data_IF_767241144181
#
_entry.id   IF_767241144181
#
_cell.length_a   1.000
_cell.length_b   1.000
_cell.length_c   1.000
_cell.angle_alpha   90.00
_cell.angle_beta   90.00
_cell.angle_gamma   90.00
#
_symmetry.space_group_name_H-M   'P 1'
#
loop_
_entity.id
_entity.type
_entity.pdbx_description
1 polymer ?
#
# COMPACT_ATOMS: atom_id res chain seq x y z
N UNK A 1 57.55 34.64 15.75
CA UNK A 1 57.79 35.93 15.22
C UNK A 1 56.08 35.24 14.59
N UNK A 2 55.61 36.45 15.28
CA UNK A 2 53.94 36.57 15.35
C UNK A 2 53.07 36.05 13.62
N UNK A 3 52.00 35.35 14.05
CA UNK A 3 51.30 35.28 13.03
C UNK A 3 50.50 36.42 12.87
N UNK A 4 50.41 36.73 11.13
CA UNK A 4 49.32 37.84 11.48
C UNK A 4 48.68 37.94 9.93
N UNK A 5 49.25 36.56 9.06
CA UNK A 5 48.43 36.22 7.94
C UNK A 5 47.30 35.19 7.99
N UNK A 6 45.96 35.33 7.64
CA UNK A 6 44.82 34.38 7.42
C UNK A 6 45.53 33.38 6.72
N UNK A 7 46.30 33.45 5.61
CA UNK A 7 46.50 32.50 4.96
C UNK A 7 47.48 31.45 4.99
N UNK A 8 46.75 29.52 5.02
CA UNK A 8 47.46 29.04 5.51
C UNK A 8 47.58 27.88 4.29
N UNK A 9 47.39 28.42 3.07
CA UNK A 9 47.44 27.31 1.73
C UNK A 9 47.79 28.14 0.17
N UNK A 10 48.64 27.67 -0.03
CA UNK A 10 48.96 28.61 -1.74
C UNK A 10 48.98 27.64 -2.81
N UNK A 11 47.77 27.46 -3.78
CA UNK A 11 48.06 27.13 -5.12
C UNK A 11 48.89 27.79 -6.13
N UNK A 12 48.81 26.58 -6.88
CA UNK A 12 49.96 26.93 -8.21
C UNK A 12 49.36 25.73 -9.40
N UNK A 13 49.66 26.46 -10.36
CA UNK A 13 49.43 25.37 -11.51
C UNK A 13 50.74 25.10 -12.70
N UNK A 14 51.03 24.33 -12.34
CA UNK A 14 51.76 23.83 -13.64
C UNK A 14 52.28 24.02 -14.71
N UNK A 15 53.53 24.04 -15.79
CA UNK A 15 53.38 25.13 -16.70
C UNK A 15 54.82 24.11 -17.47
N UNK A 16 55.20 23.03 -16.89
CA UNK A 16 56.21 21.74 -17.40
C UNK A 16 57.70 22.60 -17.08
N UNK A 17 58.18 23.94 -16.62
CA UNK A 17 59.23 24.53 -16.75
C UNK A 17 59.78 25.03 -15.25
N UNK A 18 58.58 26.06 -14.47
CA UNK A 18 59.10 26.08 -13.31
C UNK A 18 59.11 25.18 -11.78
N UNK A 19 60.38 25.64 -11.53
CA UNK A 19 60.44 24.50 -10.42
C UNK A 19 60.63 24.70 -9.29
N UNK A 20 60.91 26.43 -9.10
CA UNK A 20 60.30 27.07 -7.81
C UNK A 20 59.06 28.06 -7.42
N UNK A 21 58.28 27.36 -6.67
CA UNK A 21 57.08 27.71 -5.84
C UNK A 21 57.16 28.28 -4.49
N UNK A 22 56.94 29.71 -4.52
CA UNK A 22 56.79 30.32 -3.16
C UNK A 22 55.58 30.00 -2.30
N UNK A 23 55.57 30.49 -1.07
CA UNK A 23 54.54 29.82 0.03
C UNK A 23 54.37 31.46 1.01
N UNK A 24 53.08 32.05 1.31
CA UNK A 24 53.16 33.43 1.51
C UNK A 24 52.88 33.26 3.35
N UNK A 25 53.64 32.41 3.95
CA UNK A 25 53.31 32.16 5.37
C UNK A 25 54.26 31.69 6.25
N UNK A 26 53.93 31.79 7.14
CA UNK A 26 55.31 31.72 8.24
C UNK A 26 55.14 29.59 8.48
N UNK A 27 56.10 28.60 8.53
CA UNK A 27 55.82 27.69 8.90
C UNK A 27 57.38 27.08 9.81
N UNK A 28 57.39 26.58 11.02
CA UNK A 28 58.25 26.35 11.93
C UNK A 28 59.04 25.31 11.53
N UNK A 29 58.25 24.23 11.17
CA UNK A 29 59.63 22.83 10.60
C UNK A 29 58.76 22.39 9.38
N UNK A 30 59.76 22.02 8.72
CA UNK A 30 59.98 21.61 7.23
C UNK A 30 58.59 20.18 7.57
N UNK A 31 58.44 19.95 8.15
CA UNK A 31 57.20 18.43 8.78
C UNK A 31 55.85 18.93 8.70
N UNK A 32 55.70 20.43 9.11
CA UNK A 32 54.31 20.83 8.95
C UNK A 32 53.94 21.61 8.11
N UNK A 33 54.55 21.22 6.59
CA UNK A 33 54.31 21.68 5.44
C UNK A 33 54.41 20.46 4.41
N UNK A 34 53.01 20.58 3.71
CA UNK A 34 52.76 19.56 2.96
C UNK A 34 52.39 20.17 1.30
N UNK A 35 53.02 19.33 0.32
CA UNK A 35 53.29 19.73 -1.06
C UNK A 35 52.37 18.74 -1.60
N UNK A 36 51.24 18.67 -2.41
CA UNK A 36 50.25 18.09 -3.26
C UNK A 36 50.79 18.77 -4.76
N UNK A 37 50.80 16.84 -5.62
CA UNK A 37 50.55 17.39 -6.91
C UNK A 37 49.56 16.81 -7.46
N UNK A 38 48.14 16.95 -7.91
CA UNK A 38 47.20 16.93 -8.36
C UNK A 38 46.29 15.70 -7.63
N UNK A 39 46.63 16.04 -6.41
CA UNK A 39 46.09 15.15 -5.21
C UNK A 39 46.74 14.59 -3.82
N UNK A 40 47.91 14.36 -4.87
CA UNK A 40 48.93 13.15 -4.46
C UNK A 40 49.83 13.94 -3.28
N UNK A 41 50.40 13.37 -1.97
CA UNK A 41 51.23 14.50 -1.30
C UNK A 41 52.84 13.71 -1.87
N UNK A 42 53.33 14.77 -2.01
CA UNK A 42 54.62 14.90 -2.37
C UNK A 42 55.78 14.24 -0.63
N UNK A 43 57.08 13.82 -1.16
CA UNK A 43 58.26 13.46 0.02
C UNK A 43 58.89 14.85 -0.03
N UNK A 44 59.15 15.20 0.86
CA UNK A 44 60.24 16.03 1.50
C UNK A 44 61.83 15.66 0.76
N UNK A 45 62.74 15.73 -0.09
CA UNK A 45 64.10 15.80 -0.15
C UNK A 45 64.10 14.79 -1.22
N UNK A 46 62.60 13.88 -1.58
CA UNK A 46 62.40 12.77 -2.88
C UNK A 46 61.97 13.72 -3.92
N UNK A 47 61.19 14.44 -3.69
CA UNK A 47 60.73 15.04 -4.99
C UNK A 47 60.34 16.56 -5.00
N UNK A 48 61.10 17.33 -3.69
CA UNK A 48 61.02 18.67 -3.56
C UNK A 48 61.52 18.99 -1.99
N UNK A 49 62.29 19.84 -2.12
CA UNK A 49 63.23 20.57 -1.03
C UNK A 49 62.93 21.89 -0.50
N UNK A 50 63.06 22.88 0.47
CA UNK A 50 62.88 24.00 0.91
C UNK A 50 63.80 24.76 0.64
N UNK A 51 64.11 26.16 0.31
CA UNK A 51 65.25 27.12 0.18
C UNK A 51 65.07 27.34 1.55
N UNK A 52 66.51 27.73 2.53
CA UNK A 52 66.66 27.94 3.60
C UNK A 52 66.31 26.97 4.23
N UNK A 53 66.75 27.49 5.76
CA UNK A 53 66.21 26.61 6.94
C UNK A 53 65.36 26.95 7.82
N UNK A 54 64.63 25.89 8.88
CA UNK A 54 63.50 26.54 9.74
C UNK A 54 63.85 27.32 10.36
N UNK A 55 63.39 28.30 10.94
CA UNK A 55 61.76 28.23 10.59
C UNK A 55 61.76 29.16 9.31
N UNK A 56 60.55 29.03 8.77
CA UNK A 56 60.69 29.14 7.26
C UNK A 56 59.44 30.31 6.95
N UNK A 57 60.20 31.68 6.50
CA UNK A 57 59.39 32.90 6.62
C UNK A 57 58.67 32.89 5.07
N UNK A 58 57.62 33.85 5.06
CA UNK A 58 56.80 34.27 4.25
C UNK A 58 58.16 34.61 2.91
N UNK A 59 57.52 34.04 1.58
CA UNK A 59 58.20 33.95 0.32
C UNK A 59 59.30 33.05 0.04
N UNK A 60 59.56 32.25 1.23
CA UNK A 60 60.52 30.62 1.51
C UNK A 60 59.56 30.24 0.01
N UNK A 61 61.01 29.60 -0.78
CA UNK A 61 60.06 28.31 -1.97
C UNK A 61 60.54 27.03 -1.41
N UNK A 62 59.00 26.76 -1.78
CA UNK A 62 59.37 24.62 -2.51
C UNK A 62 59.94 24.88 -3.53
N UNK A 63 60.96 23.90 -3.74
CA UNK A 63 61.92 23.32 -5.15
C UNK A 63 61.66 22.29 -5.55
N UNK A 64 60.86 21.96 -6.45
CA UNK A 64 60.50 20.86 -7.20
C UNK A 64 61.87 20.28 -7.39
N UNK A 65 62.46 18.65 -7.89
CA UNK A 65 63.14 18.00 -8.20
C UNK A 65 62.88 18.38 -9.73
N UNK A 66 61.67 17.88 -9.89
CA UNK A 66 61.73 17.70 -11.36
C UNK A 66 60.37 18.90 -11.72
N UNK A 67 60.42 19.93 -12.59
CA UNK A 67 59.10 20.43 -13.05
C UNK A 67 57.78 20.19 -13.24
N UNK A 68 57.26 20.52 -12.42
CA UNK A 68 55.64 19.89 -12.73
C UNK A 68 54.96 20.15 -13.95
N UNK A 69 54.07 19.38 -14.25
CA UNK A 69 54.16 19.21 -16.08
C UNK A 69 53.15 20.42 -16.34
N UNK A 70 52.89 20.88 -17.73
CA UNK A 70 51.68 21.77 -17.90
C UNK A 70 50.18 21.44 -17.17
N UNK A 71 49.29 21.78 -16.42
CA UNK A 71 48.34 21.72 -15.68
C UNK A 71 48.13 20.67 -14.75
N UNK A 72 49.36 20.62 -14.37
CA UNK A 72 49.11 20.31 -13.01
C UNK A 72 49.01 20.70 -11.90
N UNK A 73 48.20 20.50 -11.03
CA UNK A 73 47.53 20.98 -9.44
C UNK A 73 48.25 21.02 -8.53
N UNK A 74 49.05 22.23 -8.10
CA UNK A 74 50.00 22.08 -7.11
C UNK A 74 49.63 22.80 -5.89
N UNK A 75 49.52 22.11 -4.94
CA UNK A 75 48.73 22.60 -3.52
C UNK A 75 50.26 22.92 -2.14
N UNK A 76 50.46 24.05 -1.84
CA UNK A 76 51.14 24.24 -0.68
C UNK A 76 50.68 24.32 0.67
N UNK A 77 50.35 23.72 1.69
CA UNK A 77 49.66 23.67 2.55
C UNK A 77 50.49 23.45 4.22
N UNK A 78 49.80 24.35 4.73
CA UNK A 78 50.82 24.19 6.31
C UNK A 78 49.69 23.49 6.73
N UNK A 79 50.40 22.36 7.63
CA UNK A 79 49.43 21.58 8.66
C UNK A 79 50.43 21.23 9.87
N UNK A 80 50.44 21.84 10.90
CA UNK A 80 51.32 21.41 11.66
C UNK A 80 50.84 20.16 12.69
N UNK A 81 51.46 19.33 13.38
CA UNK A 81 51.15 18.78 14.53
C UNK A 81 50.63 19.25 15.62
N UNK A 82 49.27 18.34 16.01
CA UNK A 82 48.40 19.21 16.72
C UNK A 82 48.91 18.54 17.87
N UNK A 83 50.27 19.64 18.99
CA UNK A 83 50.79 18.80 19.51
C UNK A 83 51.55 20.08 20.65
N UNK A 84 51.70 20.16 22.23
CA UNK A 84 52.41 21.39 22.92
C UNK A 84 53.55 20.60 22.90
N UNK A 85 54.91 21.34 22.48
CA UNK A 85 56.62 20.53 22.20
C UNK A 85 57.08 21.98 24.21
N UNK A 86 56.10 22.82 24.02
CA UNK A 86 56.63 23.68 25.08
C UNK A 86 56.45 23.09 26.25
N UNK A 87 57.57 23.05 27.01
CA UNK A 87 57.75 22.34 28.26
C UNK A 87 58.13 23.70 29.56
N UNK A 88 57.42 24.15 30.43
CA UNK A 88 57.52 25.13 31.14
C UNK A 88 58.18 24.71 32.56
N UNK A 89 59.56 24.91 33.10
CA UNK A 89 59.95 24.37 34.21
C UNK A 89 59.65 25.56 35.37
N UNK A 90 59.43 24.54 36.54
CA UNK A 90 59.09 25.70 37.57
C UNK A 90 60.00 26.65 38.14
N UNK A 91 60.13 27.90 38.48
CA UNK A 91 61.02 28.62 39.02
C UNK A 91 62.27 29.30 38.06
N UNK A 92 62.38 28.85 36.45
CA UNK A 92 63.04 29.30 35.80
C UNK A 92 62.85 30.32 35.25
N UNK A 93 63.92 31.77 34.90
CA UNK A 93 63.39 32.78 33.88
C UNK A 93 62.30 32.72 32.89
N UNK A 94 61.24 33.30 32.48
CA UNK A 94 60.11 32.83 31.45
C UNK A 94 60.93 33.08 30.44
N UNK A 95 61.15 32.00 29.34
CA UNK A 95 61.74 31.68 27.98
C UNK A 95 60.13 32.32 26.85
N UNK A 96 60.28 34.32 26.88
CA UNK A 96 59.45 34.28 26.42
C UNK A 96 59.36 33.86 24.76
N UNK A 97 60.30 33.46 24.10
CA UNK A 97 60.72 33.13 22.74
C UNK A 97 59.99 31.93 22.62
N UNK A 98 60.21 30.98 23.73
CA UNK A 98 59.68 29.66 23.23
C UNK A 98 58.16 29.25 23.30
N UNK A 99 57.96 30.46 24.37
CA UNK A 99 56.41 31.09 24.59
C UNK A 99 55.55 31.63 23.61
N UNK A 100 56.21 31.95 22.79
CA UNK A 100 56.11 33.04 21.81
C UNK A 100 55.47 32.10 20.18
N UNK A 101 56.63 31.52 20.33
CA UNK A 101 56.34 30.25 19.19
C UNK A 101 55.19 28.90 19.63
N UNK A 102 55.03 28.64 21.03
CA UNK A 102 53.84 28.13 21.32
C UNK A 102 52.42 28.85 21.00
N UNK A 103 52.49 30.06 20.69
CA UNK A 103 50.99 30.38 20.94
C UNK A 103 51.18 30.63 19.23
N UNK A 104 52.22 30.80 18.65
CA UNK A 104 52.08 30.91 16.89
C UNK A 104 51.71 29.71 16.39
N UNK A 105 52.46 28.41 17.03
CA UNK A 105 51.84 27.41 16.67
C UNK A 105 50.42 27.16 16.90
N UNK A 106 49.69 27.40 18.07
CA UNK A 106 48.50 27.40 18.10
C UNK A 106 47.73 28.33 17.66
N UNK A 107 47.94 29.32 16.80
CA UNK A 107 47.28 30.09 15.93
C UNK A 107 47.35 29.61 14.62
N UNK A 108 48.14 28.50 14.30
CA UNK A 108 48.79 27.94 12.90
C UNK A 108 47.63 26.52 13.16
N UNK A 109 47.50 25.90 14.30
CA UNK A 109 46.73 24.90 14.35
C UNK A 109 45.01 25.50 14.19
N UNK A 110 44.47 26.73 14.82
CA UNK A 110 43.63 27.27 14.75
C UNK A 110 42.79 27.17 13.45
N UNK A 111 44.19 27.70 12.61
CA UNK A 111 43.54 28.21 11.35
C UNK A 111 43.72 26.88 10.20
N UNK A 112 44.54 25.60 10.58
CA UNK A 112 44.22 25.22 10.10
C UNK A 112 42.89 23.82 10.16
N UNK A 113 42.30 24.00 11.42
CA UNK A 113 41.14 23.23 12.04
C UNK A 113 39.81 24.47 11.18
N UNK A 114 40.01 25.56 10.99
CA UNK A 114 38.91 26.46 10.58
C UNK A 114 38.99 25.95 9.02
N UNK A 115 40.09 25.43 8.14
CA UNK A 115 40.21 25.33 7.11
C UNK A 115 39.54 23.84 6.58
N UNK A 116 39.54 23.21 7.74
CA UNK A 116 39.10 21.74 8.03
C UNK A 116 37.78 21.51 8.16
N UNK A 117 36.80 22.28 8.76
CA UNK A 117 35.83 22.47 9.42
C UNK A 117 35.05 23.07 7.91
N UNK A 118 35.77 24.40 7.71
CA UNK A 118 34.95 25.07 6.17
C UNK A 118 34.51 23.65 5.28
N UNK A 119 35.12 23.31 5.29
CA UNK A 119 34.83 21.70 3.86
C UNK A 119 34.89 20.32 4.74
N UNK A 120 33.95 20.93 5.74
CA UNK A 120 32.99 19.97 6.28
C UNK A 120 31.46 20.03 5.95
N UNK A 121 30.74 19.02 6.35
CA UNK A 121 29.41 19.40 6.83
C UNK A 121 28.78 19.87 7.70
N UNK A 122 27.99 21.14 8.10
CA UNK A 122 27.62 21.96 9.06
C UNK A 122 26.58 22.92 8.89
N UNK A 123 25.56 23.09 9.84
CA UNK A 123 24.14 23.60 9.83
C UNK A 123 24.93 25.18 9.92
N UNK A 124 23.59 25.84 9.34
CA UNK A 124 23.69 26.86 9.52
C UNK A 124 23.97 27.73 11.09
N UNK A 125 24.55 28.19 11.29
CA UNK A 125 24.84 29.46 12.69
C UNK A 125 23.59 29.56 12.86
N UNK A 126 22.15 29.65 12.63
CA UNK A 126 21.16 30.68 12.52
C UNK A 126 20.14 28.91 13.28
N UNK A 127 20.56 27.67 13.08
CA UNK A 127 19.92 26.55 13.67
C UNK A 127 19.53 26.27 14.68
N UNK A 128 18.32 25.90 14.92
CA UNK A 128 18.05 25.13 16.52
C UNK A 128 17.33 24.34 16.60
N UNK A 129 17.27 23.61 15.16
CA UNK A 129 16.69 22.07 14.58
C UNK A 129 17.30 20.88 16.06
N UNK A 130 18.33 20.79 16.29
CA UNK A 130 19.16 19.78 16.88
C UNK A 130 19.62 18.48 16.04
N UNK A 131 19.21 18.79 14.57
CA UNK A 131 19.48 17.73 13.81
C UNK A 131 21.16 17.04 13.86
N UNK A 132 21.06 15.63 13.63
CA UNK A 132 22.61 15.16 13.15
C UNK A 132 22.72 15.62 12.17
N UNK A 133 24.34 15.43 11.80
CA UNK A 133 24.79 15.56 10.57
C UNK A 133 25.84 14.09 10.68
N UNK A 134 25.83 13.12 11.63
CA UNK A 134 26.23 11.99 11.48
C UNK A 134 26.07 11.36 10.55
N UNK A 135 26.75 10.40 9.59
CA UNK A 135 26.38 10.06 8.05
C UNK A 135 26.25 8.38 8.90
N UNK A 136 25.03 7.96 7.84
CA UNK A 136 24.53 6.80 8.00
C UNK A 136 26.12 5.88 7.34
N UNK A 137 25.69 4.40 7.62
CA UNK A 137 26.76 3.55 6.98
C UNK A 137 26.51 3.63 5.55
N UNK A 138 27.74 3.63 4.83
CA UNK A 138 27.38 3.99 3.31
C UNK A 138 26.84 2.44 3.13
N UNK A 139 26.06 2.62 1.66
CA UNK A 139 25.43 1.87 1.12
C UNK A 139 25.05 2.09 -0.33
N UNK A 140 25.98 1.17 -1.18
CA UNK A 140 26.30 1.11 -2.79
C UNK A 140 24.66 1.81 -3.40
N UNK A 141 25.14 2.72 -4.38
CA UNK A 141 23.63 3.23 -5.31
C UNK A 141 22.50 4.30 -4.18
N UNK A 142 23.22 4.37 -3.18
CA UNK A 142 22.38 5.35 -2.55
C UNK A 142 22.76 7.08 -2.17
N UNK A 143 22.12 7.86 -2.28
CA UNK A 143 22.24 9.03 -1.79
C UNK A 143 21.97 9.25 -0.40
N UNK A 144 22.62 10.58 0.02
CA UNK A 144 22.09 11.14 1.46
C UNK A 144 21.18 11.83 1.66
N UNK A 145 20.17 11.84 2.42
CA UNK A 145 19.44 13.26 2.58
C UNK A 145 18.45 13.38 4.24
N UNK A 146 18.02 14.10 4.02
CA UNK A 146 17.02 14.15 5.22
C UNK A 146 15.85 12.69 5.76
N UNK A 147 16.05 12.79 7.00
CA UNK A 147 15.32 11.43 7.35
C UNK A 147 13.43 12.56 7.48
N UNK A 148 12.34 11.58 7.60
CA UNK A 148 11.20 12.20 7.44
C UNK A 148 10.83 13.02 8.68
N UNK A 149 11.67 12.99 9.62
CA UNK A 149 11.39 13.65 10.67
C UNK A 149 12.31 15.17 10.95
N UNK A 150 12.98 15.16 9.91
CA UNK A 150 14.13 16.19 9.58
C UNK A 150 15.08 16.05 10.75
N UNK A 151 15.43 15.50 11.47
CA UNK A 151 16.39 15.31 12.44
C UNK A 151 17.57 14.50 12.52
N UNK A 152 17.44 13.97 11.36
CA UNK A 152 19.21 13.54 11.27
C UNK A 152 19.22 12.91 9.38
N UNK A 153 20.18 12.73 9.03
CA UNK A 153 20.45 12.01 7.60
C UNK A 153 20.52 10.79 7.47
N UNK A 154 19.82 10.17 6.22
CA UNK A 154 19.23 8.61 5.98
C UNK A 154 20.08 7.96 4.44
N UNK A 155 20.24 7.12 4.57
CA UNK A 155 20.78 6.71 2.86
C UNK A 155 19.26 6.66 2.21
N UNK A 156 18.77 7.39 1.30
CA UNK A 156 17.92 7.36 0.02
C UNK A 156 17.89 6.70 -1.13
N UNK A 157 16.83 6.77 -1.75
CA UNK A 157 16.95 6.50 -3.34
C UNK A 157 16.48 7.30 -3.95
N UNK A 158 17.77 7.33 -4.79
CA UNK A 158 17.20 8.57 -5.95
C UNK A 158 16.44 8.19 -6.73
N UNK A 159 15.68 9.17 -6.57
CA UNK A 159 14.20 8.98 -7.63
C UNK A 159 14.94 9.97 -8.39
N UNK A 160 15.35 10.09 -9.82
CA UNK A 160 16.35 10.86 -10.66
C UNK A 160 15.12 11.83 -11.11
N UNK A 161 15.77 13.08 -11.86
CA UNK A 161 15.46 14.36 -12.07
C UNK A 161 14.56 14.41 -13.02
N UNK A 162 13.71 14.03 -12.96
CA UNK A 162 12.18 13.60 -13.86
C UNK A 162 11.13 14.16 -12.89
N UNK A 163 10.69 15.80 -13.95
CA UNK A 163 9.46 16.43 -13.97
C UNK A 163 8.51 15.26 -13.58
N UNK A 164 7.81 15.20 -12.37
CA UNK A 164 6.47 14.04 -11.93
C UNK A 164 5.90 15.26 -11.80
N UNK A 165 4.52 15.04 -12.11
CA UNK A 165 3.76 15.78 -11.35
C UNK A 165 3.23 15.74 -9.90
N UNK A 166 2.78 16.52 -9.40
CA UNK A 166 2.42 16.52 -7.95
C UNK A 166 1.88 15.03 -7.57
N UNK A 167 0.92 15.06 -8.47
CA UNK A 167 0.00 13.15 -8.36
C UNK A 167 1.47 12.55 -8.17
N UNK A 168 2.11 12.40 -9.17
CA UNK A 168 3.12 11.59 -8.97
C UNK A 168 4.09 11.27 -8.13
N UNK A 169 4.16 12.69 -7.49
CA UNK A 169 5.28 13.05 -5.79
C UNK A 169 4.54 11.90 -4.98
N UNK A 170 3.12 12.10 -4.68
CA UNK A 170 2.18 10.82 -3.79
C UNK A 170 2.44 9.38 -4.09
N UNK A 171 3.07 9.05 -5.02
CA UNK A 171 2.98 8.17 -5.33
C UNK A 171 4.41 7.15 -4.92
N UNK A 172 5.85 8.31 -5.19
CA UNK A 172 6.42 7.95 -5.28
C UNK A 172 7.43 7.83 -3.60
N UNK A 173 6.24 8.36 -2.69
CA UNK A 173 7.25 8.31 -1.40
C UNK A 173 6.00 7.16 -0.76
N UNK A 174 5.48 6.05 -1.56
CA UNK A 174 4.87 5.00 -0.57
C UNK A 174 5.82 3.83 -0.71
N UNK A 175 5.53 3.77 0.74
CA UNK A 175 6.36 2.27 1.33
C UNK A 175 6.47 0.70 0.87
N UNK A 176 5.44 0.64 0.41
CA UNK A 176 4.74 -0.27 -0.56
C UNK A 176 3.72 -0.53 -1.30
N UNK A 177 3.63 -1.50 -2.02
CA UNK A 177 2.39 -1.81 -2.67
C UNK A 177 1.13 -1.26 -2.66
N UNK A 178 0.79 -2.05 -1.16
CA UNK A 178 -0.53 -1.53 -0.94
C UNK A 178 -1.02 -0.09 -0.94
N UNK A 179 0.22 0.67 -0.12
CA UNK A 179 0.51 2.30 -0.22
C UNK A 179 0.03 2.92 -1.20
N UNK A 180 0.63 1.93 -2.21
CA UNK A 180 0.63 2.53 -3.53
C UNK A 180 -0.79 2.93 -4.39
N UNK A 181 -0.95 1.39 -4.26
CA UNK A 181 -2.56 1.07 -4.91
C UNK A 181 -3.65 2.03 -4.63
N UNK A 182 -3.64 2.23 -3.06
CA UNK A 182 -4.78 3.10 -2.07
C UNK A 182 -4.53 4.83 -3.07
N UNK A 183 -3.35 5.08 -3.46
CA UNK A 183 -2.72 6.37 -3.57
C UNK A 183 -3.57 6.83 -5.25
N UNK A 184 -3.31 5.69 -6.07
CA UNK A 184 -4.07 5.63 -7.34
C UNK A 184 -5.62 5.22 -7.45
N UNK A 185 -5.90 4.32 -6.13
CA UNK A 185 -7.53 4.30 -6.50
C UNK A 185 -7.59 2.89 -6.85
N UNK A 186 -6.64 2.21 -7.23
CA UNK A 186 -6.31 0.78 -7.65
C UNK A 186 -6.84 -0.09 -6.85
N UNK A 187 -7.74 -1.37 -7.47
CA UNK A 187 -8.16 -2.49 -6.97
C UNK A 187 -7.20 -3.47 -6.65
N UNK A 188 -7.31 -4.45 -5.55
CA UNK A 188 -5.78 -5.16 -5.65
C UNK A 188 -6.80 -6.67 -6.76
N UNK A 189 -5.58 -7.75 -6.59
CA UNK A 189 -5.94 -8.61 -7.54
C UNK A 189 -6.67 -10.23 -7.12
N UNK A 190 -6.47 -9.71 -5.40
CA UNK A 190 -6.72 -10.84 -4.13
C UNK A 190 -6.77 -10.28 -3.32
N UNK A 191 -7.71 -10.96 -2.43
CA UNK A 191 -8.66 -10.36 -1.27
C UNK A 191 -9.73 -9.78 -1.30
N UNK A 192 -10.47 -9.21 -0.05
CA UNK A 192 -11.53 -8.65 -0.21
C UNK A 192 -11.27 -7.06 -0.03
N UNK A 193 -11.49 -6.47 -1.06
CA UNK A 193 -11.13 -5.09 -1.26
C UNK A 193 -12.41 -4.31 -0.98
N UNK A 194 -12.35 -3.11 -0.23
CA UNK A 194 -13.92 -2.27 0.20
C UNK A 194 -13.65 -1.23 -0.67
N UNK A 195 -14.47 -0.62 -1.62
CA UNK A 195 -14.21 0.26 -2.65
C UNK A 195 -15.93 1.51 -2.77
N UNK A 196 -15.60 2.44 -2.05
CA UNK A 196 -16.58 3.76 -2.19
C UNK A 196 -16.99 3.87 -3.04
N UNK A 197 -18.48 4.75 -3.37
CA UNK A 197 -18.93 5.43 -3.84
C UNK A 197 -19.44 4.67 -5.57
N UNK A 198 -19.81 5.10 -6.44
CA UNK A 198 -20.25 3.97 -7.55
C UNK A 198 -19.25 3.31 -8.87
N UNK A 199 -19.19 2.36 -8.25
CA UNK A 199 -18.44 1.45 -9.49
C UNK A 199 -18.94 0.77 -10.50
N UNK A 200 -18.47 1.08 -11.75
CA UNK A 200 -19.19 0.11 -12.98
C UNK A 200 -17.72 -1.03 -13.42
N UNK A 201 -18.14 -2.68 -13.04
CA UNK A 201 -17.33 -3.23 -13.92
C UNK A 201 -18.41 -3.48 -14.92
N UNK A 202 -17.94 -3.96 -16.11
CA UNK A 202 -18.11 -3.93 -17.39
C UNK A 202 -17.90 -5.05 -17.42
N UNK A 203 -18.35 -6.87 -17.58
CA UNK A 203 -18.21 -7.73 -17.55
C UNK A 203 -18.69 -9.31 -17.17
N UNK A 204 -19.52 -8.82 -16.07
CA UNK A 204 -20.38 -9.94 -15.36
C UNK A 204 -21.38 -9.40 -14.86
N UNK A 205 -22.90 -9.35 -14.76
CA UNK A 205 -23.60 -9.28 -14.06
C UNK A 205 -23.26 -9.83 -12.96
N UNK A 206 -23.19 -9.18 -11.84
CA UNK A 206 -23.19 -9.87 -10.36
C UNK A 206 -24.63 -10.82 -9.89
N UNK A 207 -24.68 -12.02 -10.08
CA UNK A 207 -25.35 -12.85 -9.68
C UNK A 207 -25.76 -12.26 -7.98
N UNK A 208 -26.58 -11.88 -7.66
CA UNK A 208 -26.78 -10.62 -6.36
C UNK A 208 -27.34 -11.66 -5.45
N UNK A 209 -27.12 -12.35 -4.14
CA UNK A 209 -27.72 -13.22 -3.55
C UNK A 209 -27.50 -12.26 -1.97
N UNK A 210 -27.51 -13.76 -1.11
CA UNK A 210 -27.25 -13.38 0.51
C UNK A 210 -26.12 -14.36 1.45
N UNK A 211 -25.18 -13.95 1.71
CA UNK A 211 -24.22 -14.64 2.67
C UNK A 211 -24.46 -14.80 3.93
N UNK A 212 -25.92 -14.30 4.47
CA UNK A 212 -26.45 -14.81 5.71
C UNK A 212 -27.64 -16.21 5.42
N UNK A 213 -28.14 -16.42 6.29
CA UNK A 213 -29.54 -17.47 6.83
C UNK A 213 -31.30 -16.80 6.53
N UNK A 214 -30.96 -15.53 5.75
CA UNK A 214 -32.15 -14.95 5.24
C UNK A 214 -32.53 -14.95 3.86
N UNK A 215 -34.30 -14.84 2.92
CA UNK A 215 -34.24 -14.82 1.58
C UNK A 215 -33.46 -13.30 0.69
N UNK A 216 -33.22 -13.66 -0.76
CA UNK A 216 -32.40 -12.10 -0.99
C UNK A 216 -33.69 -11.75 -1.70
N UNK A 217 -33.11 -10.44 -2.07
CA UNK A 217 -33.62 -9.12 -2.50
C UNK A 217 -34.66 -9.70 -3.56
N UNK A 218 -35.45 -8.85 -4.35
CA UNK A 218 -36.36 -9.20 -5.37
C UNK A 218 -35.16 -9.35 -6.78
N UNK A 219 -35.14 -9.97 -7.63
CA UNK A 219 -34.67 -10.18 -8.77
C UNK A 219 -33.25 -10.78 -8.66
N UNK A 220 -32.50 -11.38 -7.47
CA UNK A 220 -31.43 -11.56 -6.73
C UNK A 220 -31.68 -13.40 -7.01
N UNK A 221 -30.25 -14.13 -6.88
CA UNK A 221 -30.88 -16.14 -6.53
C UNK A 221 -31.39 -16.02 -5.14
N UNK A 222 -31.85 -16.71 -4.51
CA UNK A 222 -32.57 -17.03 -3.82
C UNK A 222 -34.03 -16.20 -3.16
N UNK A 223 -34.21 -15.16 -3.96
CA UNK A 223 -35.58 -14.65 -4.35
C UNK A 223 -36.74 -15.87 -3.69
N UNK A 224 -37.05 -15.48 -2.96
CA UNK A 224 -38.08 -16.59 -2.25
C UNK A 224 -39.41 -15.62 -2.03
N UNK A 225 -40.49 -16.30 -2.84
CA UNK A 225 -41.99 -16.14 -2.83
C UNK A 225 -42.74 -17.06 -2.88
N UNK A 226 -43.92 -16.61 -1.67
CA UNK A 226 -44.70 -17.46 -1.43
C UNK A 226 -46.50 -17.25 -1.38
N UNK A 227 -47.59 -18.23 -1.62
CA UNK A 227 -48.31 -17.43 -1.24
C UNK A 227 -49.42 -18.68 -0.54
N UNK A 228 -50.09 -18.61 0.67
CA UNK A 228 -50.91 -19.47 1.76
C UNK A 228 -52.21 -19.16 1.79
N UNK A 229 -53.24 -19.98 1.63
CA UNK A 229 -53.94 -20.31 2.02
C UNK A 229 -54.34 -20.89 3.26
N UNK A 230 -54.95 -21.15 4.59
CA UNK A 230 -55.22 -21.49 5.38
C UNK A 230 -56.68 -21.79 5.79
N UNK A 231 -56.74 -23.01 7.02
CA UNK A 231 -58.46 -23.26 7.02
C UNK A 231 -59.17 -21.65 7.48
N UNK A 232 -60.71 -22.29 6.98
CA UNK A 232 -61.15 -23.06 6.62
C UNK A 232 -61.04 -23.03 4.85
N UNK A 233 -59.75 -22.92 4.32
CA UNK A 233 -59.75 -22.73 2.58
C UNK A 233 -60.74 -22.56 1.87
N UNK A 234 -60.80 -23.82 0.64
CA UNK A 234 -61.31 -23.46 -0.25
C UNK A 234 -62.58 -24.75 -0.45
N UNK A 235 -63.85 -24.60 -0.89
CA UNK A 235 -64.62 -25.66 -0.47
C UNK A 235 -64.64 -26.27 -1.82
N UNK A 236 -64.41 -27.54 -2.02
CA UNK A 236 -64.23 -28.32 -3.28
C UNK A 236 -65.76 -29.14 -3.23
N UNK A 237 -66.29 -28.83 -4.89
CA UNK A 237 -67.08 -29.58 -5.47
C UNK A 237 -66.42 -31.09 -6.28
N UNK A 238 -66.84 -32.04 -5.88
CA UNK A 238 -66.23 -33.60 -6.34
C UNK A 238 -65.77 -34.00 -7.94
N UNK A 239 -64.96 -34.00 -8.40
CA UNK A 239 -64.27 -34.06 -9.56
C UNK A 239 -64.56 -32.81 -9.86
N UNK A 240 -64.52 -31.47 -9.74
CA UNK A 240 -64.50 -30.41 -10.26
C UNK A 240 -62.90 -29.85 -9.75
N UNK A 241 -62.01 -28.99 -10.50
CA UNK A 241 -60.84 -28.63 -10.35
C UNK A 241 -61.28 -27.11 -9.70
N UNK A 242 -60.10 -27.02 -8.81
CA UNK A 242 -60.79 -25.40 -8.07
C UNK A 242 -59.24 -24.81 -7.50
N UNK A 243 -58.78 -23.34 -7.75
CA UNK A 243 -57.86 -22.75 -7.53
C UNK A 243 -57.94 -23.03 -6.08
N UNK A 244 -56.97 -23.47 -5.41
CA UNK A 244 -56.23 -23.29 -3.53
C UNK A 244 -56.07 -21.66 -3.43
N UNK A 245 -55.45 -21.84 -4.46
CA UNK A 245 -54.46 -19.86 -3.95
C UNK A 245 -53.51 -19.82 -5.50
N UNK A 246 -52.98 -18.63 -5.60
CA UNK A 246 -52.45 -18.25 -6.85
C UNK A 246 -50.92 -17.78 -6.30
N UNK A 247 -49.52 -17.26 -7.30
CA UNK A 247 -48.78 -16.99 -6.96
C UNK A 247 -48.59 -16.08 -8.60
N UNK A 248 -48.06 -14.67 -8.21
CA UNK A 248 -47.87 -13.99 -9.82
C UNK A 248 -45.98 -14.32 -9.22
N UNK A 249 -45.10 -15.07 -10.35
CA UNK A 249 -43.62 -14.63 -10.67
C UNK A 249 -43.33 -13.88 -11.36
N UNK A 250 -42.20 -13.11 -11.10
CA UNK A 250 -41.54 -12.21 -12.31
C UNK A 250 -40.60 -13.31 -12.74
N UNK A 251 -40.23 -12.29 -13.80
CA UNK A 251 -39.76 -12.66 -15.38
C UNK A 251 -38.18 -13.28 -14.56
N UNK A 252 -38.10 -15.02 -15.04
CA UNK A 252 -36.81 -14.94 -14.43
C UNK A 252 -36.23 -16.83 -14.69
N UNK A 253 -36.05 -17.14 -14.10
CA UNK A 253 -35.68 -18.50 -13.55
C UNK A 253 -36.10 -19.17 -12.21
N UNK A 254 -37.36 -20.28 -12.29
CA UNK A 254 -37.69 -20.00 -10.65
C UNK A 254 -37.91 -21.84 -10.45
N UNK A 255 -37.65 -22.37 -9.48
CA UNK A 255 -38.07 -23.59 -8.99
C UNK A 255 -39.19 -23.46 -8.13
N UNK A 256 -40.28 -23.80 -8.89
CA UNK A 256 -41.73 -23.93 -8.02
C UNK A 256 -42.18 -25.46 -7.66
N UNK A 257 -43.00 -24.91 -6.40
CA UNK A 257 -43.45 -25.97 -5.31
C UNK A 257 -44.59 -25.99 -4.46
N UNK A 258 -45.55 -26.53 -4.49
CA UNK A 258 -46.69 -26.50 -3.15
C UNK A 258 -47.26 -28.28 -2.84
N UNK A 259 -47.97 -27.84 -2.02
CA UNK A 259 -48.85 -28.47 -0.99
C UNK A 259 -50.28 -28.18 -0.77
N UNK A 260 -51.03 -29.49 -0.99
CA UNK A 260 -52.36 -29.06 -0.57
C UNK A 260 -52.59 -29.89 0.28
N UNK A 261 -53.67 -29.71 1.49
CA UNK A 261 -53.94 -30.23 2.19
C UNK A 261 -55.68 -30.01 2.27
N UNK A 262 -56.40 -31.48 2.08
CA UNK A 262 -57.65 -31.72 1.93
C UNK A 262 -57.92 -31.98 3.58
N UNK A 263 -58.90 -31.17 4.19
CA UNK A 263 -59.58 -31.56 5.29
C UNK A 263 -61.12 -32.65 4.74
N UNK A 264 -60.76 -33.46 5.28
CA UNK A 264 -62.08 -34.53 4.77
C UNK A 264 -63.36 -34.58 6.05
N UNK A 265 -64.34 -35.24 5.29
CA UNK A 265 -65.75 -35.08 6.33
C UNK A 265 -65.61 -36.34 7.06
N UNK A 266 -66.20 -36.56 8.01
CA UNK A 266 -66.64 -37.39 8.74
C UNK A 266 -67.08 -38.97 7.97
N UNK A 267 -68.10 -38.47 6.98
CA UNK A 267 -69.31 -39.69 6.42
C UNK A 267 -68.65 -39.41 4.96
N UNK A 268 -67.80 -38.86 4.41
CA UNK A 268 -67.35 -38.56 3.15
C UNK A 268 -66.36 -39.93 2.52
N UNK A 269 -66.52 -40.48 1.60
CA UNK A 269 -65.55 -41.66 0.96
C UNK A 269 -65.07 -41.04 -0.37
N UNK A 270 -63.54 -40.79 -0.26
CA UNK A 270 -62.57 -40.55 -1.14
C UNK A 270 -62.35 -41.30 -2.45
N UNK A 271 -61.74 -41.28 -2.99
CA UNK A 271 -61.49 -42.04 -4.41
C UNK A 271 -60.23 -41.15 -4.96
N UNK A 272 -59.94 -40.01 -4.97
CA UNK A 272 -58.87 -39.79 -5.49
C UNK A 272 -59.09 -38.36 -4.76
N UNK A 273 -57.41 -37.52 -4.71
CA UNK A 273 -56.90 -36.15 -4.16
C UNK A 273 -55.53 -35.94 -5.23
N UNK A 274 -56.57 -34.85 -5.96
CA UNK A 274 -55.03 -34.49 -6.82
C UNK A 274 -54.77 -32.93 -6.77
N UNK A 275 -53.44 -32.43 -6.61
CA UNK A 275 -52.59 -31.33 -6.37
C UNK A 275 -51.99 -30.69 -7.49
N UNK A 276 -51.96 -29.72 -7.90
CA UNK A 276 -51.23 -29.54 -8.80
C UNK A 276 -50.77 -27.73 -9.41
N UNK A 277 -49.69 -27.72 -9.69
CA UNK A 277 -49.57 -26.29 -9.85
C UNK A 277 -50.19 -25.84 -11.92
N UNK A 278 -50.79 -25.18 -12.03
CA UNK A 278 -51.20 -24.82 -13.45
C UNK A 278 -51.32 -23.16 -14.02
N UNK A 279 -51.01 -22.87 -14.91
CA UNK A 279 -50.84 -21.32 -15.35
C UNK A 279 -52.44 -21.03 -15.80
N UNK A 280 -53.69 -22.08 -16.04
CA UNK A 280 -54.93 -21.59 -16.25
C UNK A 280 -55.69 -22.29 -14.77
N UNK A 281 -56.70 -21.36 -14.82
CA UNK A 281 -57.72 -21.07 -13.54
C UNK A 281 -58.59 -22.45 -13.62
N UNK A 282 -58.67 -22.43 -12.35
CA UNK A 282 -59.27 -24.08 -12.31
C UNK A 282 -59.24 -25.25 -13.05
N UNK A 283 -57.70 -25.56 -13.88
CA UNK A 283 -57.64 -26.40 -14.61
C UNK A 283 -56.56 -27.19 -14.08
N UNK A 284 -56.40 -27.97 -13.50
CA UNK A 284 -54.87 -28.70 -13.10
C UNK A 284 -53.96 -29.53 -14.66
N UNK A 285 -53.00 -29.33 -14.39
CA UNK A 285 -51.97 -29.41 -15.35
C UNK A 285 -51.21 -30.83 -15.02
N UNK A 286 -51.97 -31.55 -16.09
CA UNK A 286 -51.28 -33.16 -15.81
C UNK A 286 -49.93 -33.57 -15.61
N UNK A 287 -48.97 -33.01 -16.22
CA UNK A 287 -47.99 -32.54 -16.47
C UNK A 287 -46.89 -32.24 -15.05
N UNK A 288 -47.60 -31.39 -14.39
CA UNK A 288 -47.27 -31.10 -13.14
C UNK A 288 -48.19 -31.20 -11.83
N UNK A 289 -48.89 -33.06 -11.92
CA UNK A 289 -49.53 -32.85 -10.80
C UNK A 289 -49.20 -34.01 -9.93
N UNK A 290 -49.29 -33.89 -8.88
CA UNK A 290 -49.47 -35.81 -8.36
C UNK A 290 -50.98 -35.87 -7.92
N UNK A 291 -51.23 -36.88 -7.90
CA UNK A 291 -52.62 -37.53 -7.67
C UNK A 291 -52.19 -39.23 -7.23
N UNK A 292 -53.18 -39.32 -5.81
CA UNK A 292 -53.31 -40.32 -5.05
C UNK A 292 -54.89 -40.76 -5.59
N UNK A 293 -54.48 -42.01 -6.24
CA UNK A 293 -55.87 -42.86 -6.16
C UNK A 293 -55.69 -44.00 -5.52
N UNK A 294 -57.39 -44.28 -4.78
CA UNK A 294 -57.48 -45.60 -3.73
C UNK A 294 -58.77 -45.67 -4.35
N UNK A 295 -58.83 -47.13 -3.42
CA UNK A 295 -59.96 -47.56 -3.31
C UNK A 295 -60.76 -46.45 -1.93
N UNK A 296 -62.52 -46.60 -2.38
CA UNK A 296 -63.36 -45.50 -2.08
C UNK A 296 -63.28 -46.24 0.05
N UNK A 297 -62.37 -45.26 0.15
CA UNK A 297 -62.66 -44.85 1.72
C UNK A 297 -63.06 -43.96 2.32
N UNK A 298 -63.51 -43.77 3.52
CA UNK A 298 -64.07 -43.01 4.78
C UNK A 298 -63.27 -42.47 5.76
N UNK A 299 -62.30 -41.64 5.63
CA UNK A 299 -61.17 -41.00 6.76
C UNK A 299 -61.45 -40.94 7.76
N UNK A 300 -62.69 -40.23 7.77
CA UNK A 300 -62.81 -39.51 9.53
C UNK A 300 -62.31 -37.91 9.07
N UNK A 301 -62.35 -37.30 10.17
CA UNK A 301 -62.37 -35.84 10.10
C UNK A 301 -61.11 -35.72 9.97
N UNK A 302 -60.06 -35.31 9.15
CA UNK A 302 -57.91 -35.91 9.24
C UNK A 302 -57.89 -34.59 8.02
N UNK A 303 -56.72 -34.46 8.12
CA UNK A 303 -55.54 -33.73 7.12
C UNK A 303 -55.11 -34.41 6.15
N UNK A 304 -55.63 -34.48 4.62
CA UNK A 304 -54.49 -35.38 3.64
C UNK A 304 -53.92 -34.38 3.37
N UNK A 305 -52.50 -34.64 2.84
CA UNK A 305 -51.40 -34.31 2.41
C UNK A 305 -51.10 -34.34 1.20
N UNK A 306 -51.18 -33.65 -0.21
CA UNK A 306 -50.34 -33.56 -1.18
C UNK A 306 -49.44 -32.88 -1.43
N UNK A 307 -48.51 -33.18 -2.03
CA UNK A 307 -47.14 -32.01 -2.90
C UNK A 307 -47.45 -32.20 -3.93
N UNK A 308 -47.21 -30.87 -4.64
CA UNK A 308 -46.85 -30.88 -6.05
C UNK A 308 -45.24 -30.68 -6.43
N UNK A 309 -44.99 -31.71 -7.38
CA UNK A 309 -43.49 -31.72 -8.02
C UNK A 309 -42.85 -30.47 -7.72
N UNK A 310 -41.59 -30.04 -7.68
CA UNK A 310 -40.68 -29.36 -7.86
C UNK A 310 -40.74 -29.29 -9.55
N UNK A 311 -40.55 -28.13 -10.21
CA UNK A 311 -40.87 -27.52 -11.53
C UNK A 311 -40.23 -26.55 -11.91
N UNK A 312 -38.99 -26.85 -12.69
CA UNK A 312 -38.05 -25.77 -13.32
C UNK A 312 -38.81 -24.93 -14.05
N UNK A 313 -39.30 -23.57 -14.06
CA UNK A 313 -39.95 -22.51 -14.45
C UNK A 313 -39.44 -21.36 -15.01
N UNK A 314 -39.06 -21.09 -16.53
CA UNK A 314 -38.60 -19.90 -17.24
C UNK A 314 -39.34 -19.27 -18.09
N UNK A 315 -39.10 -17.98 -17.32
CA UNK A 315 -40.50 -16.97 -17.29
C UNK A 315 -39.94 -15.50 -17.90
N UNK A 316 -40.69 -15.21 -18.92
CA UNK A 316 -40.08 -13.80 -19.96
C UNK A 316 -40.86 -12.45 -19.33
N UNK A 317 -42.28 -12.91 -18.93
CA UNK A 317 -43.28 -11.68 -18.30
C UNK A 317 -44.02 -12.66 -16.95
N UNK A 318 -44.67 -11.30 -16.51
CA UNK A 318 -44.93 -11.95 -15.50
C UNK A 318 -45.89 -13.11 -15.28
N UNK A 319 -45.76 -14.02 -14.43
CA UNK A 319 -47.13 -15.40 -15.06
C UNK A 319 -47.36 -15.60 -13.95
N UNK A 320 -49.00 -15.79 -13.58
CA UNK A 320 -49.46 -16.48 -12.60
C UNK A 320 -49.61 -17.94 -12.36
N UNK A 321 -49.00 -18.55 -11.52
CA UNK A 321 -49.59 -19.78 -11.23
C UNK A 321 -50.26 -20.16 -10.15
N UNK A 322 -51.41 -21.28 -10.71
CA UNK A 322 -52.52 -21.44 -9.72
C UNK A 322 -52.19 -22.83 -9.07
N UNK A 323 -52.23 -22.42 -7.88
CA UNK A 323 -52.39 -23.74 -7.18
C UNK A 323 -53.81 -24.81 -6.98
N UNK A 324 -53.89 -25.57 -8.06
CA UNK A 324 -55.04 -26.54 -8.24
C UNK A 324 -55.42 -27.63 -7.44
N UNK A 325 -56.60 -27.67 -6.40
CA UNK A 325 -57.19 -28.71 -5.41
C UNK A 325 -58.11 -29.27 -6.61
N UNK A 326 -58.18 -30.91 -6.66
CA UNK A 326 -59.09 -31.53 -7.36
C UNK A 326 -59.59 -32.50 -6.37
N UNK A 327 -60.98 -33.54 -6.05
CA UNK A 327 -60.78 -34.08 -5.24
C UNK A 327 -62.28 -35.21 -5.65
N UNK A 328 -62.24 -36.65 -5.78
CA UNK A 328 -63.29 -37.33 -5.75
C UNK A 328 -63.97 -37.80 -4.70
N UNK A 329 -65.08 -37.47 -4.48
CA UNK A 329 -65.71 -37.87 -2.95
C UNK A 329 -67.18 -38.17 -2.86
N UNK A 330 -68.01 -38.84 -2.17
CA UNK A 330 -69.49 -39.09 -2.39
C UNK A 330 -70.30 -38.70 -1.67
N UNK A 331 -70.23 -37.67 -0.95
CA UNK A 331 -71.26 -36.48 -0.08
C UNK A 331 -70.76 -35.41 0.65
N UNK A 332 -70.48 -35.03 1.78
CA UNK A 332 -69.90 -33.69 2.33
C UNK A 332 -69.09 -33.69 1.81
N UNK A 333 -69.15 -31.44 1.85
CA UNK A 333 -67.85 -31.55 1.00
C UNK A 333 -66.58 -31.46 1.64
N UNK A 334 -65.17 -31.44 1.38
CA UNK A 334 -63.98 -31.36 1.15
C UNK A 334 -63.96 -29.82 1.34
N UNK A 335 -62.68 -29.84 2.22
CA UNK A 335 -62.17 -28.06 2.24
C UNK A 335 -60.81 -28.55 1.23
N UNK A 336 -60.08 -28.07 0.61
CA UNK A 336 -58.58 -27.55 0.21
C UNK A 336 -58.20 -26.19 0.75
N UNK A 337 -56.24 -26.45 1.62
CA UNK A 337 -56.50 -25.29 1.85
C UNK A 337 -54.80 -25.83 1.31
N UNK A 338 -53.56 -24.71 1.81
CA UNK A 338 -52.19 -25.00 1.18
C UNK A 338 -51.49 -23.74 0.90
N UNK A 339 -49.94 -24.32 0.43
CA UNK A 339 -48.99 -23.22 -0.17
C UNK A 339 -48.75 -23.87 -1.27
N UNK A 340 -48.21 -22.24 -2.63
CA UNK A 340 -47.41 -22.46 -3.55
C UNK A 340 -46.29 -21.41 -3.04
N UNK A 341 -45.15 -21.61 -3.14
CA UNK A 341 -44.11 -21.49 -3.30
C UNK A 341 -42.42 -21.44 -4.61
N UNK A 342 -42.04 -20.21 -4.42
CA UNK A 342 -40.66 -20.59 -5.67
C UNK A 342 -40.36 -19.85 -5.18
N UNK A 343 -38.71 -20.50 -5.38
CA UNK A 343 -37.54 -19.62 -5.07
C UNK A 343 -36.72 -19.48 -6.77
N UNK A 344 -35.99 -18.17 -6.58
CA UNK A 344 -35.08 -17.87 -7.93
C UNK A 344 -34.28 -18.55 -7.91
N UNK A 345 -33.76 -19.15 -9.30
CA UNK A 345 -32.29 -20.02 -9.17
C UNK A 345 -31.47 -18.94 -10.26
N UNK A 346 -31.89 -18.35 -11.35
CA UNK A 346 -31.09 -17.57 -11.75
C UNK A 346 -32.26 -15.82 -12.20
#
# INVERSE_FOLDING_TARGET
MTITSTTNRKEYTGNGATTSFSFPYYVLAAADLKVYQNGVLKTLTTHYTLSGTAPYTSGTNVQFVTAPASADEIVILRDPAITQPLDLVENDPLPAEELEKGYDRLTMVAQRLSERTDRSFHLSDTDVSGASLELPEPVAGRVIGWNSAADGLENKVSVGAVEVTTFMETLLDDADAATARATIGAVGLTGNETIGGNKTFSGVTEIGGTTTNDNAAAGQVGEYLSSVVLTPGVSLTSAVDKNVTSLTLTPGDWDLSGVIVFLTSALTSITTLVASSSTTTNTTDVNHSDSHATSAFVPGLINLGVSVPVRRVSIAAPTTYYLVASAAFSADTLTAFGRIQARRVR
#
